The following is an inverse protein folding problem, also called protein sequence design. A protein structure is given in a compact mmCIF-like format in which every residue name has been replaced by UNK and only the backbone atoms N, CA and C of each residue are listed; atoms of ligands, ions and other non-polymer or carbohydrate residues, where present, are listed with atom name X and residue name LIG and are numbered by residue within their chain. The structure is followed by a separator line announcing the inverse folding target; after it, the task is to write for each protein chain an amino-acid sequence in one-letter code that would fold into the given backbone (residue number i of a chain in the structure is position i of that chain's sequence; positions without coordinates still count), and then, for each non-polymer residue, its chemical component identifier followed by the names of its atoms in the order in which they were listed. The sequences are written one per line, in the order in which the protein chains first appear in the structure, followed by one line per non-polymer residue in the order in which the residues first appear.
data_IF_772585874580
#
_entry.id   IF_772585874580
#
_cell.length_a   1.000
_cell.length_b   1.000
_cell.length_c   1.000
_cell.angle_alpha   90.00
_cell.angle_beta   90.00
_cell.angle_gamma   90.00
#
_symmetry.space_group_name_H-M   'P 1'
#
loop_
_entity.id
_entity.type
_entity.pdbx_description
1 polymer ?
#
# COMPACT_ATOMS: atom_id res chain seq x y z
N UNK A 1 -19.76 -1.95 3.37
CA UNK A 1 -18.44 -2.09 3.73
C UNK A 1 -18.02 -2.39 2.27
N UNK A 2 -17.52 -1.47 1.61
CA UNK A 2 -16.49 -1.92 0.05
C UNK A 2 -15.27 -2.19 0.36
N UNK A 3 -14.65 -2.95 -0.79
CA UNK A 3 -13.11 -3.34 -0.47
C UNK A 3 -12.78 -3.64 -1.77
N UNK A 4 -11.18 -2.31 -1.67
CA UNK A 4 -10.56 -3.11 -3.07
C UNK A 4 -9.19 -3.76 -2.89
N UNK A 5 -8.71 -4.55 -3.33
CA UNK A 5 -7.44 -5.19 -3.47
C UNK A 5 -6.66 -4.64 -4.07
N UNK A 6 -5.31 -4.24 -3.76
CA UNK A 6 -4.13 -3.59 -3.88
C UNK A 6 -2.89 -4.15 -3.67
N UNK A 7 -1.64 -4.14 -3.80
CA UNK A 7 -0.75 -4.77 -3.46
C UNK A 7 0.12 -3.59 -2.71
N UNK A 8 0.41 -3.96 -1.32
CA UNK A 8 1.31 -3.70 -0.28
C UNK A 8 2.42 -3.77 -0.83
N UNK A 9 3.42 -2.93 -0.12
CA UNK A 9 5.21 -3.08 -0.24
C UNK A 9 5.61 -2.41 0.87
N UNK A 10 5.69 -3.78 1.13
CA UNK A 10 6.51 -3.87 2.55
C UNK A 10 8.16 -3.82 2.59
N UNK A 11 8.59 -3.53 3.76
CA UNK A 11 10.30 -3.54 3.93
C UNK A 11 10.73 -4.28 5.16
N UNK A 12 11.13 -5.75 4.40
CA UNK A 12 11.60 -6.75 5.56
C UNK A 12 13.15 -6.21 5.61
N UNK A 13 13.57 -5.93 7.09
CA UNK A 13 14.93 -5.67 7.51
C UNK A 13 15.09 -7.24 8.20
N UNK A 14 16.39 -7.56 7.34
CA UNK A 14 16.70 -8.42 7.84
C UNK A 14 18.46 -8.97 8.49
N UNK A 15 18.64 -9.60 9.49
CA UNK A 15 20.35 -8.68 10.52
C UNK A 15 20.61 -10.08 10.15
N UNK A 16 21.88 -10.34 9.32
CA UNK A 16 22.74 -11.45 9.96
C UNK A 16 23.65 -10.93 10.81
N UNK A 17 23.33 -11.96 12.26
CA UNK A 17 24.27 -11.34 13.28
C UNK A 17 26.05 -11.78 13.26
N UNK A 18 26.42 -13.11 12.50
CA UNK A 18 27.63 -13.46 12.40
C UNK A 18 28.61 -12.41 11.27
N UNK A 19 27.40 -11.76 10.52
CA UNK A 19 28.38 -11.05 9.31
C UNK A 19 28.42 -9.40 9.71
N UNK A 20 27.44 -9.22 10.89
CA UNK A 20 26.54 -7.87 11.23
C UNK A 20 26.31 -7.05 10.35
N UNK A 21 25.69 -7.90 9.06
CA UNK A 21 24.68 -6.84 7.73
C UNK A 21 23.65 -6.90 8.27
N UNK A 22 22.88 -5.80 7.49
CA UNK A 22 21.68 -5.70 7.78
C UNK A 22 21.08 -5.64 6.17
N UNK A 23 20.14 -6.65 6.00
CA UNK A 23 19.93 -6.66 4.93
C UNK A 23 18.56 -6.17 4.41
N UNK A 24 18.01 -5.17 3.47
CA UNK A 24 16.63 -4.78 3.27
C UNK A 24 16.10 -5.41 2.22
N UNK A 25 14.79 -6.04 2.12
CA UNK A 25 14.47 -6.59 0.78
C UNK A 25 12.84 -5.81 0.90
N UNK A 26 12.67 -5.73 -0.57
CA UNK A 26 10.99 -4.94 -0.57
C UNK A 26 10.03 -6.69 -0.86
N UNK A 27 9.03 -6.52 0.09
CA UNK A 27 8.28 -7.79 -0.04
C UNK A 27 6.82 -6.91 -0.41
N UNK A 28 6.09 -8.25 -1.66
CA UNK A 28 4.66 -7.58 -1.86
C UNK A 28 3.59 -8.05 -1.41
N UNK A 29 2.48 -7.75 -0.61
CA UNK A 29 1.78 -8.49 -0.41
C UNK A 29 0.29 -8.13 -0.32
N UNK A 30 -0.31 -8.62 -1.38
CA UNK A 30 -1.87 -8.48 -1.62
C UNK A 30 -3.05 -8.43 -0.38
N UNK A 31 -3.09 -7.40 -0.19
CA UNK A 31 -4.45 -6.65 0.52
C UNK A 31 -5.92 -6.35 0.22
N UNK A 32 -6.64 -5.99 1.52
CA UNK A 32 -8.45 -5.61 0.74
C UNK A 32 -7.99 -4.16 1.86
N UNK A 33 -8.05 -3.11 1.21
CA UNK A 33 -8.55 -1.93 1.80
C UNK A 33 -9.85 -1.52 1.86
N UNK A 34 -10.66 -0.92 2.85
CA UNK A 34 -11.97 -0.36 3.09
C UNK A 34 -11.69 0.82 2.20
N UNK A 35 -12.38 1.03 1.25
CA UNK A 35 -12.64 2.25 0.45
C UNK A 35 -12.80 3.50 1.27
N UNK A 36 -14.47 3.37 2.25
CA UNK A 36 -14.86 3.98 2.78
C UNK A 36 -14.09 4.44 4.28
N UNK A 37 -12.88 4.04 4.23
CA UNK A 37 -11.78 4.48 5.04
C UNK A 37 -10.75 5.05 3.93
N UNK A 38 -10.40 5.08 3.05
CA UNK A 38 -9.73 5.86 2.26
C UNK A 38 -9.53 7.64 2.53
N UNK A 39 -8.66 8.05 2.59
CA UNK A 39 -8.87 9.59 2.77
C UNK A 39 -7.94 10.15 1.46
N UNK A 40 -7.02 9.57 1.36
CA UNK A 40 -6.32 10.21 0.06
C UNK A 40 -4.98 9.38 -0.11
N UNK A 41 -4.51 9.58 -1.55
CA UNK A 41 -3.42 9.13 -2.26
C UNK A 41 -2.82 9.91 -2.92
N UNK A 42 -1.39 10.00 -2.81
CA UNK A 42 -0.22 10.61 -3.49
C UNK A 42 1.03 9.67 -4.36
N UNK A 43 1.43 9.97 -5.21
CA UNK A 43 2.31 9.81 -5.89
C UNK A 43 3.80 10.70 -5.72
N UNK A 44 4.53 9.65 -4.72
CA UNK A 44 5.85 10.38 -5.21
C UNK A 44 6.95 9.50 -6.08
N UNK A 45 7.69 10.17 -6.82
CA UNK A 45 8.51 9.43 -7.76
C UNK A 45 7.56 8.25 -8.15
N UNK A 46 8.18 7.03 -8.39
CA UNK A 46 7.79 5.85 -8.68
C UNK A 46 6.66 4.93 -7.30
N UNK A 47 6.39 5.83 -6.67
CA UNK A 47 5.61 5.24 -5.67
C UNK A 47 4.72 6.00 -5.42
N UNK A 48 3.63 5.02 -4.94
CA UNK A 48 2.33 5.11 -4.68
C UNK A 48 1.61 5.00 -2.77
N UNK A 49 1.68 6.44 -2.33
CA UNK A 49 1.24 6.15 -1.25
C UNK A 49 -0.67 6.28 -0.80
N UNK A 50 -1.01 5.45 -0.08
CA UNK A 50 -2.65 5.60 0.44
C UNK A 50 -2.82 5.63 2.01
N UNK A 51 -3.15 6.71 2.05
CA UNK A 51 -3.58 7.21 3.35
C UNK A 51 -4.95 7.27 3.96
N UNK A 52 -5.32 6.13 5.37
CA UNK A 52 -6.08 5.85 5.63
C UNK A 52 -6.67 6.54 6.85
N UNK A 53 -7.85 7.09 7.18
CA UNK A 53 -8.30 7.41 8.55
C UNK A 53 -7.92 6.58 9.59
N UNK A 54 -7.72 5.19 9.24
CA UNK A 54 -7.70 4.35 10.96
C UNK A 54 -6.19 4.40 10.86
N UNK A 55 -5.34 5.15 10.24
CA UNK A 55 -4.07 4.69 10.44
C UNK A 55 -3.17 5.88 10.11
N UNK A 56 -2.37 6.62 11.19
CA UNK A 56 -1.14 7.63 10.78
C UNK A 56 -0.20 7.33 9.89
N UNK A 57 -0.21 6.06 9.96
CA UNK A 57 0.96 5.39 8.52
C UNK A 57 -0.15 5.08 7.66
N UNK A 58 1.42 5.76 6.03
CA UNK A 58 1.10 5.72 4.90
C UNK A 58 1.29 4.42 4.62
N UNK A 59 0.39 3.92 3.46
CA UNK A 59 1.08 2.42 3.26
C UNK A 59 1.21 2.19 1.43
N UNK A 60 2.59 2.08 1.38
CA UNK A 60 3.25 1.95 0.17
C UNK A 60 2.62 0.79 -1.03
N UNK A 61 2.14 1.01 -1.81
CA UNK A 61 1.51 0.84 -2.80
C UNK A 61 1.89 0.41 -4.49
N UNK A 62 1.61 -0.76 -4.64
CA UNK A 62 2.53 -0.42 -6.43
C UNK A 62 1.18 -0.04 -7.36
N UNK A 63 0.03 -0.18 -7.39
CA UNK A 63 -0.85 0.18 -7.78
C UNK A 63 -0.45 1.83 -7.92
N UNK A 64 -1.07 2.60 -9.69
CA UNK A 64 -0.60 4.22 -9.70
C UNK A 64 -2.15 4.70 -9.36
N UNK A 65 -1.99 5.97 -9.10
CA UNK A 65 -2.97 6.95 -8.54
C UNK A 65 -4.18 6.29 -9.49
N UNK A 66 -4.60 6.21 -10.85
CA UNK A 66 -5.53 6.04 -12.00
C UNK A 66 -6.49 4.81 -11.97
N UNK A 67 -5.62 3.34 -11.09
CA UNK A 67 -5.85 2.13 -11.08
C UNK A 67 -6.52 2.16 -9.70
N UNK A 68 -5.85 2.84 -8.71
CA UNK A 68 -6.79 3.05 -7.54
C UNK A 68 -7.75 3.15 -7.55
N UNK A 69 -8.32 4.65 -8.67
CA UNK A 69 -9.42 5.82 -8.73
C UNK A 69 -10.07 4.87 -9.24
N UNK A 70 -10.02 3.84 -10.62
CA UNK A 70 -10.95 2.97 -11.04
C UNK A 70 -10.79 1.97 -10.29
N UNK A 71 -10.44 1.50 -9.59
CA UNK A 71 -10.52 0.11 -8.46
C UNK A 71 -11.91 1.02 -7.73
N UNK A 72 -11.55 1.99 -7.06
CA UNK A 72 -12.64 2.38 -6.14
C UNK A 72 -13.98 3.54 -6.74
N UNK A 73 -14.16 3.51 -8.08
CA UNK A 73 -15.30 3.82 -8.93
C UNK A 73 -16.06 2.35 -8.90
N UNK A 74 -15.46 1.55 -9.18
CA UNK A 74 -16.19 0.14 -9.25
C UNK A 74 -16.30 -0.69 -7.80
N UNK A 75 -15.94 -0.25 -7.23
CA UNK A 75 -16.27 -1.03 -6.13
C UNK A 75 -17.73 0.38 -5.39
N UNK A 76 -17.65 1.27 -5.78
CA UNK A 76 -18.85 2.10 -5.69
C UNK A 76 -19.96 2.18 -6.48
N UNK A 77 -19.59 1.09 -7.24
CA UNK A 77 -21.02 0.59 -8.39
C UNK A 77 -21.87 -0.47 -8.24
N UNK A 78 -21.27 -1.29 -6.75
CA UNK A 78 -21.41 -2.19 -6.55
C UNK A 78 -22.69 -2.23 -5.18
#
# INVERSE_FOLDING_TARGET
MRFIKLTEVNRLQTRNLKMQVTNTRKVYKERYFNVDKIENFSRLKNTTYLYMSTSSAAFEVVETPEKIVQLIKQAEAI
#
